data_IF_118695922025
#
_entry.id   IF_118695922025
#
_cell.length_a   1.000
_cell.length_b   1.000
_cell.length_c   1.000
_cell.angle_alpha   90.00
_cell.angle_beta   90.00
_cell.angle_gamma   90.00
#
_symmetry.space_group_name_H-M   'P 1'
#
loop_
_entity.id
_entity.type
_entity.pdbx_description
1 polymer ?
#
# COMPACT_ATOMS: atom_id res chain seq x y z
N UNK A 1 5.74 2.36 29.17
CA UNK A 1 4.88 1.52 28.20
C UNK A 1 4.33 1.75 27.72
N UNK A 2 3.05 2.91 27.83
CA UNK A 2 1.99 3.54 26.96
C UNK A 2 2.94 4.20 25.45
N UNK A 3 3.95 4.98 25.45
CA UNK A 3 4.96 5.37 24.52
C UNK A 3 5.36 4.51 23.59
N UNK A 4 5.89 3.42 24.59
CA UNK A 4 6.50 2.44 23.16
C UNK A 4 5.48 1.40 22.51
N UNK A 5 4.36 1.47 23.13
CA UNK A 5 3.05 0.74 22.73
C UNK A 5 2.42 1.41 21.64
N UNK A 6 2.37 2.69 21.57
CA UNK A 6 1.69 4.00 20.82
C UNK A 6 2.97 3.59 19.51
N UNK A 7 4.04 3.84 19.63
CA UNK A 7 5.21 4.28 19.06
C UNK A 7 5.92 3.19 18.05
N UNK A 8 5.75 1.63 18.80
CA UNK A 8 6.26 0.68 17.96
C UNK A 8 5.13 -0.51 17.72
N UNK A 9 4.42 -0.95 18.67
CA UNK A 9 3.35 -2.12 18.47
C UNK A 9 2.10 -1.72 17.78
N UNK A 10 1.13 -0.61 17.95
CA UNK A 10 0.57 0.02 17.40
C UNK A 10 0.70 0.00 16.15
N UNK A 11 1.81 0.83 15.60
CA UNK A 11 1.99 0.53 14.14
C UNK A 11 2.38 -0.49 13.68
N UNK A 12 3.64 -1.66 13.82
CA UNK A 12 3.16 -2.81 13.34
C UNK A 12 2.07 -3.82 13.28
N UNK A 13 1.38 -3.54 14.02
CA UNK A 13 -0.01 -4.20 14.33
C UNK A 13 -1.15 -3.58 13.00
N UNK A 14 -0.99 -2.12 12.97
CA UNK A 14 -2.32 -0.99 12.50
C UNK A 14 -1.27 -1.20 10.90
N UNK A 15 -0.75 -1.44 10.52
CA UNK A 15 0.32 -1.49 9.53
C UNK A 15 -0.11 -2.81 8.39
N UNK A 16 0.37 -3.85 9.50
CA UNK A 16 -0.16 -5.21 9.31
C UNK A 16 -1.96 -5.61 8.81
N UNK A 17 -2.66 -4.85 9.76
CA UNK A 17 -3.90 -4.96 8.98
C UNK A 17 -4.68 -4.56 7.87
N UNK A 18 -3.95 -3.01 8.01
CA UNK A 18 -4.71 -1.87 7.14
C UNK A 18 -3.59 -2.05 6.05
N UNK A 19 -2.31 -2.76 5.52
CA UNK A 19 -1.73 -1.97 4.74
C UNK A 19 -1.51 -3.59 3.69
N UNK A 20 -0.53 -4.53 4.92
CA UNK A 20 -0.65 -5.95 4.41
C UNK A 20 -1.96 -6.88 4.02
N UNK A 21 -2.96 -7.19 5.41
CA UNK A 21 -4.60 -7.38 5.08
C UNK A 21 -5.32 -6.81 4.50
N UNK A 22 -5.97 -5.45 4.24
CA UNK A 22 -6.99 -4.87 3.83
C UNK A 22 -7.06 -4.46 2.51
N UNK A 23 -5.21 -4.25 2.10
CA UNK A 23 -4.97 -3.52 0.67
C UNK A 23 -4.93 -4.80 0.16
N UNK A 24 -4.36 -5.96 0.57
CA UNK A 24 -3.91 -6.94 -0.93
C UNK A 24 -5.39 -7.63 -0.41
N UNK A 25 -6.88 -7.72 0.24
CA UNK A 25 -7.69 -7.76 0.28
C UNK A 25 -8.59 -7.15 -0.73
N UNK A 26 -8.47 -5.59 -0.53
CA UNK A 26 -9.26 -4.80 -1.63
C UNK A 26 -8.57 -5.43 -3.24
N UNK A 27 -7.77 -5.42 -3.11
CA UNK A 27 -6.81 -5.73 -4.51
C UNK A 27 -7.29 -6.97 -5.19
N UNK A 28 -7.69 -8.21 -3.94
CA UNK A 28 -8.02 -9.31 -4.40
C UNK A 28 -9.65 -9.46 -4.91
N UNK A 29 -10.28 -8.85 -4.45
CA UNK A 29 -11.67 -8.05 -5.08
C UNK A 29 -11.92 -7.80 -5.95
N UNK A 30 -11.28 -6.87 -6.29
CA UNK A 30 -11.22 -5.67 -7.50
C UNK A 30 -10.83 -7.40 -8.51
N UNK A 31 -9.89 -8.07 -8.36
CA UNK A 31 -9.36 -9.32 -9.56
C UNK A 31 -10.58 -10.55 -9.27
N UNK A 32 -11.55 -10.28 -8.48
CA UNK A 32 -12.25 -11.88 -8.58
C UNK A 32 -12.35 -13.37 -8.21
N UNK A 33 -11.22 -12.96 -7.60
CA UNK A 33 -10.03 -14.21 -7.34
C UNK A 33 -10.09 -14.38 -6.14
N UNK A 34 -11.02 -14.52 -5.55
CA UNK A 34 -11.03 -14.94 -4.11
C UNK A 34 -9.91 -15.86 -3.49
N UNK A 35 -8.38 -16.10 -3.10
CA UNK A 35 -7.24 -16.66 -2.73
C UNK A 35 -6.74 -16.00 -1.42
N UNK A 36 -7.31 -17.00 -0.85
CA UNK A 36 -6.86 -17.02 0.89
C UNK A 36 -5.67 -16.80 1.15
N UNK A 37 -4.45 -17.09 0.48
CA UNK A 37 -3.10 -17.44 0.15
C UNK A 37 -2.51 -16.38 0.16
N UNK A 38 -2.85 -15.00 -0.80
CA UNK A 38 -2.75 -13.79 -1.39
C UNK A 38 -2.90 -12.54 -0.56
N UNK A 39 -4.39 -12.83 0.39
CA UNK A 39 -4.53 -12.22 1.70
C UNK A 39 -3.83 -12.39 2.74
N UNK A 40 -3.40 -13.64 2.86
CA UNK A 40 -2.34 -13.66 4.44
C UNK A 40 -1.08 -13.80 3.99
N UNK A 41 -0.23 -14.04 2.91
CA UNK A 41 0.73 -13.94 2.75
C UNK A 41 1.34 -13.49 1.42
N UNK A 42 0.39 -12.34 0.79
CA UNK A 42 1.46 -11.83 -0.52
C UNK A 42 1.62 -12.44 -1.42
N UNK A 43 1.62 -13.83 -1.74
CA UNK A 43 2.82 -14.66 -2.09
C UNK A 43 2.29 -14.49 -3.91
N UNK A 44 3.48 -14.16 -4.84
CA UNK A 44 2.89 -14.48 -6.11
C UNK A 44 3.72 -15.67 -5.85
N UNK A 45 3.14 -16.86 -6.70
CA UNK A 45 3.58 -18.31 -7.44
C UNK A 45 4.35 -17.20 -8.49
N UNK A 46 5.48 -16.96 -8.35
CA UNK A 46 6.09 -17.27 -9.75
C UNK A 46 5.73 -18.43 -10.56
N UNK A 47 5.13 -18.13 -11.52
CA UNK A 47 4.64 -19.34 -12.67
C UNK A 47 3.98 -18.22 -13.56
N UNK A 48 4.42 -18.23 -14.90
CA UNK A 48 4.95 -18.63 -15.83
C UNK A 48 5.26 -17.55 -17.14
N UNK A 49 6.34 -17.43 -17.56
CA UNK A 49 6.83 -16.74 -18.60
C UNK A 49 7.77 -17.06 -19.70
N UNK A 50 8.79 -17.37 -18.87
CA UNK A 50 10.15 -17.81 -19.75
C UNK A 50 10.52 -18.69 -19.92
N UNK A 51 9.46 -20.07 -20.18
CA UNK A 51 9.76 -21.33 -20.58
C UNK A 51 8.94 -22.30 -21.41
N UNK A 52 8.81 -21.01 -23.17
CA UNK A 52 8.72 -21.74 -24.31
C UNK A 52 9.31 -20.80 -25.26
N UNK A 53 10.17 -21.19 -25.72
CA UNK A 53 11.06 -20.90 -26.54
C UNK A 53 12.07 -21.89 -26.81
N UNK A 54 11.94 -23.25 -27.03
CA UNK A 54 12.88 -24.19 -28.02
C UNK A 54 12.15 -24.09 -29.08
N UNK A 55 12.57 -23.76 -30.55
CA UNK A 55 12.33 -24.61 -31.76
C UNK A 55 13.44 -23.21 -32.38
N UNK A 56 14.23 -24.16 -32.76
CA UNK A 56 15.00 -23.89 -33.80
C UNK A 56 14.26 -23.41 -35.51
N UNK A 57 14.20 -22.65 -36.35
CA UNK A 57 14.41 -22.48 -37.35
C UNK A 57 14.59 -21.63 -37.89
N UNK A 58 15.17 -21.81 -39.24
CA UNK A 58 16.19 -20.23 -39.67
C UNK A 58 15.13 -19.85 -41.15
N UNK A 59 14.52 -18.55 -40.71
CA UNK A 59 14.36 -17.64 -42.22
C UNK A 59 14.75 -16.35 -41.80
N UNK A 60 16.19 -15.75 -43.09
CA UNK A 60 15.87 -14.80 -43.28
C UNK A 60 15.04 -14.10 -44.38
N UNK A 61 14.68 -12.76 -43.82
CA UNK A 61 13.17 -12.25 -44.56
C UNK A 61 13.45 -10.76 -44.45
N UNK A 62 14.36 -10.15 -45.28
CA UNK A 62 14.18 -9.05 -45.66
C UNK A 62 13.08 -8.10 -46.13
N UNK A 63 12.23 -7.35 -45.59
CA UNK A 63 11.73 -6.49 -45.99
C UNK A 63 10.86 -5.77 -45.35
N UNK A 64 10.47 -3.98 -45.68
CA UNK A 64 9.06 -3.53 -44.98
C UNK A 64 9.80 -2.58 -44.04
N UNK A 65 9.83 -1.11 -44.33
CA UNK A 65 9.79 -0.07 -43.30
C UNK A 65 8.46 -0.17 -42.64
N UNK A 66 8.80 -0.38 -41.56
CA UNK A 66 7.51 -0.48 -39.88
C UNK A 66 7.04 1.15 -40.01
N UNK A 67 5.96 1.47 -40.24
CA UNK A 67 5.75 2.44 -39.41
C UNK A 67 6.09 2.79 -38.13
N UNK A 68 6.42 3.81 -37.31
CA UNK A 68 6.71 3.74 -35.79
C UNK A 68 5.39 3.37 -35.69
N UNK A 69 5.26 2.06 -34.98
CA UNK A 69 4.27 1.78 -33.77
C UNK A 69 4.41 2.69 -32.91
N UNK A 70 4.18 3.54 -32.19
CA UNK A 70 4.55 4.25 -31.22
C UNK A 70 3.28 3.22 -30.10
N UNK A 71 3.99 2.48 -29.04
CA UNK A 71 3.30 1.80 -28.09
C UNK A 71 2.18 2.64 -27.47
N UNK A 72 1.37 2.11 -28.13
CA UNK A 72 0.02 2.80 -27.49
C UNK A 72 0.05 1.97 -26.37
N UNK A 73 0.95 1.80 -25.16
CA UNK A 73 0.68 1.17 -23.88
C UNK A 73 -0.79 0.84 -23.75
N UNK A 74 -1.51 -0.41 -24.04
CA UNK A 74 -3.10 -0.71 -23.31
C UNK A 74 -3.33 0.03 -22.55
N UNK A 75 -4.56 0.27 -21.95
CA UNK A 75 -4.74 1.12 -20.92
C UNK A 75 -5.04 0.12 -19.85
N UNK A 76 -5.13 -1.42 -20.57
CA UNK A 76 -4.92 -2.78 -19.37
C UNK A 76 -3.57 -2.66 -18.83
N UNK A 77 -2.15 -2.46 -20.00
CA UNK A 77 -0.92 -2.67 -19.03
C UNK A 77 -0.70 -1.39 -18.12
N UNK A 78 -1.13 -0.12 -18.31
CA UNK A 78 -1.43 0.95 -17.43
C UNK A 78 -2.01 1.03 -16.40
N UNK A 79 -3.10 -0.16 -16.24
CA UNK A 79 -3.94 -0.25 -15.05
C UNK A 79 -3.22 -1.81 -14.15
N UNK A 80 -2.62 -1.93 -14.97
CA UNK A 80 -2.22 -3.20 -14.39
C UNK A 80 -0.50 -2.49 -13.50
N UNK A 81 0.07 -1.57 -14.12
CA UNK A 81 1.29 -0.90 -13.59
C UNK A 81 1.20 0.04 -12.52
N UNK A 82 0.31 0.58 -12.71
CA UNK A 82 -0.25 1.48 -11.52
C UNK A 82 -1.21 0.90 -10.48
N UNK A 83 -1.55 0.41 -9.51
CA UNK A 83 -2.65 0.19 -8.39
C UNK A 83 -3.39 1.83 -8.36
N UNK A 84 -4.89 1.28 -8.19
CA UNK A 84 -5.89 2.41 -8.28
C UNK A 84 -5.85 3.53 -7.33
N UNK A 85 -5.92 4.40 -6.90
CA UNK A 85 -6.10 5.41 -6.03
C UNK A 85 -7.54 5.15 -5.10
N UNK A 86 -8.42 4.47 -5.38
CA UNK A 86 -9.70 4.35 -5.06
C UNK A 86 -9.38 3.48 -3.83
N UNK A 87 -8.07 2.55 -3.88
CA UNK A 87 -8.15 1.60 -3.10
C UNK A 87 -6.84 2.28 -1.40
N UNK A 88 -6.10 3.05 -2.21
CA UNK A 88 -5.81 3.81 -1.21
C UNK A 88 -6.57 4.83 -0.39
N UNK A 89 -7.38 5.74 -1.47
CA UNK A 89 -8.30 6.56 -0.28
C UNK A 89 -9.31 5.81 0.40
N UNK A 90 -9.85 4.28 0.31
CA UNK A 90 -10.58 3.58 1.01
C UNK A 90 -9.79 3.06 2.11
N UNK A 91 -8.38 2.63 2.03
CA UNK A 91 -7.85 2.31 3.18
C UNK A 91 -7.54 3.08 4.03
N UNK A 92 -7.20 4.79 3.64
CA UNK A 92 -7.08 5.69 4.18
C UNK A 92 -8.48 6.59 5.64
N UNK A 93 -9.63 6.04 4.54
CA UNK A 93 -10.88 6.10 5.38
C UNK A 93 -10.85 5.50 6.37
N UNK A 94 -11.06 4.03 6.21
CA UNK A 94 -11.31 3.07 7.26
C UNK A 94 -9.86 3.33 8.59
N UNK A 95 -9.00 3.40 7.88
CA UNK A 95 -7.35 3.66 9.05
C UNK A 95 -8.02 4.70 9.97
N UNK A 96 -8.91 5.90 9.14
CA UNK A 96 -9.02 7.29 9.90
C UNK A 96 -10.43 6.97 10.41
N UNK A 97 -11.50 6.41 10.31
CA UNK A 97 -12.55 6.16 10.78
C UNK A 97 -12.60 4.99 12.21
N UNK A 98 -11.49 4.01 12.18
CA UNK A 98 -11.07 3.72 13.36
C UNK A 98 -10.57 4.16 14.68
N UNK A 99 -10.11 5.57 13.73
CA UNK A 99 -9.88 6.21 15.21
C UNK A 99 -10.75 7.46 15.66
N UNK A 100 -12.05 7.23 15.09
CA UNK A 100 -12.46 8.00 15.72
C UNK A 100 -13.31 8.58 16.97
N UNK A 101 -12.60 7.57 17.66
CA UNK A 101 -13.07 7.98 18.92
C UNK A 101 -12.05 8.71 19.99
N UNK A 102 -10.64 9.08 19.18
CA UNK A 102 -9.69 9.70 19.97
C UNK A 102 -10.26 11.05 19.27
N UNK A 103 -11.45 12.13 19.06
CA UNK A 103 -11.91 13.00 19.06
C UNK A 103 -11.39 13.54 17.42
N UNK A 104 -10.84 14.57 16.86
CA UNK A 104 -11.12 15.30 15.81
C UNK A 104 -9.61 14.81 15.03
N UNK A 105 -8.74 14.37 15.69
CA UNK A 105 -7.41 13.22 15.20
C UNK A 105 -7.88 12.79 14.12
N UNK A 106 -8.31 12.45 13.94
CA UNK A 106 -9.13 11.01 12.52
C UNK A 106 -8.93 12.01 11.51
N UNK A 107 -9.07 12.79 11.05
CA UNK A 107 -8.92 14.01 10.17
C UNK A 107 -7.48 13.86 9.07
N UNK A 108 -6.55 13.98 10.24
CA UNK A 108 -5.09 13.88 9.31
C UNK A 108 -4.89 12.64 9.68
N UNK A 109 -5.47 11.81 10.53
CA UNK A 109 -5.37 10.05 10.08
C UNK A 109 -5.69 9.69 8.60
N UNK A 110 -7.03 10.01 8.24
CA UNK A 110 -7.19 9.58 7.12
C UNK A 110 -6.41 9.99 5.78
N UNK A 111 -5.75 11.27 5.69
CA UNK A 111 -4.71 11.77 5.08
C UNK A 111 -3.04 10.95 5.25
N UNK A 112 -2.97 10.89 5.94
CA UNK A 112 -2.05 9.67 6.62
C UNK A 112 -1.86 8.07 5.72
N UNK A 113 -3.46 7.72 6.18
CA UNK A 113 -3.65 6.68 6.29
C UNK A 113 -3.80 6.44 4.12
N UNK A 114 -4.23 7.58 3.87
CA UNK A 114 -4.24 7.24 2.26
C UNK A 114 -2.38 7.11 1.89
N UNK A 115 -2.25 7.98 2.02
CA UNK A 115 -0.32 7.91 1.58
C UNK A 115 0.48 6.65 2.02
N UNK A 116 0.61 5.88 3.11
CA UNK A 116 0.92 5.13 3.51
C UNK A 116 0.13 3.76 2.91
N UNK A 117 -0.85 3.89 2.19
CA UNK A 117 -1.55 2.93 1.61
C UNK A 117 -0.86 3.04 -0.32
N UNK A 118 -0.62 4.44 -0.46
CA UNK A 118 -0.12 4.39 -1.66
C UNK A 118 1.18 4.47 -1.62
N UNK A 119 2.03 4.36 -0.49
CA UNK A 119 3.07 3.91 -0.59
C UNK A 119 3.98 2.51 -0.12
N UNK A 120 2.56 1.39 0.38
CA UNK A 120 2.39 0.12 0.59
C UNK A 120 2.11 -0.15 -1.36
N UNK A 121 1.65 0.15 -2.00
CA UNK A 121 1.21 0.11 -3.04
C UNK A 121 2.48 0.14 -4.36
N UNK A 122 3.02 0.96 -4.14
CA UNK A 122 4.04 1.70 -4.84
C UNK A 122 5.72 0.59 -4.99
N UNK A 123 6.00 0.21 -3.47
CA UNK A 123 6.90 -0.37 -2.68
C UNK A 123 6.79 -2.18 -2.36
N UNK A 124 5.55 -2.32 -2.35
CA UNK A 124 5.03 -3.38 -1.44
C UNK A 124 6.18 -4.04 -0.60
N UNK A 125 6.46 -2.92 0.11
CA UNK A 125 7.17 -3.50 1.37
C UNK A 125 6.26 -2.28 2.77
N UNK A 126 6.06 -2.69 3.88
CA UNK A 126 5.57 -2.47 4.84
C UNK A 126 5.92 -1.91 6.21
N UNK A 127 7.87 -2.19 6.15
CA UNK A 127 8.63 -1.24 6.41
C UNK A 127 8.16 0.07 6.71
N UNK A 128 8.97 0.53 5.45
CA UNK A 128 8.71 1.96 5.11
C UNK A 128 7.37 2.97 5.86
N UNK A 129 6.35 2.23 5.61
CA UNK A 129 4.76 2.65 6.39
C UNK A 129 5.10 2.59 8.23
N UNK A 130 5.66 1.12 8.45
CA UNK A 130 5.86 1.10 9.51
C UNK A 130 6.81 2.24 10.34
N UNK A 131 7.94 2.61 9.87
CA UNK A 131 8.86 3.52 9.81
C UNK A 131 8.03 5.21 10.09
N UNK A 132 7.13 5.54 8.79
CA UNK A 132 6.84 6.87 9.07
C UNK A 132 5.30 6.69 9.86
N UNK A 133 4.64 6.01 10.31
CA UNK A 133 3.50 5.68 11.27
C UNK A 133 4.42 5.89 12.53
N UNK A 134 4.99 5.01 12.42
CA UNK A 134 5.90 5.30 14.02
C UNK A 134 6.66 6.57 14.84
N UNK A 135 6.84 7.19 13.53
CA UNK A 135 7.25 8.30 13.36
C UNK A 135 6.19 9.78 14.27
N UNK A 136 5.40 9.09 13.09
CA UNK A 136 3.97 10.13 13.04
C UNK A 136 3.41 9.88 14.77
N UNK A 137 3.36 8.79 14.98
CA UNK A 137 2.58 8.60 16.66
C UNK A 137 4.23 9.11 17.92
N UNK A 138 5.18 8.69 17.25
CA UNK A 138 6.05 9.47 18.12
C UNK A 138 6.19 10.83 18.37
N UNK A 139 6.33 11.45 17.59
CA UNK A 139 5.63 13.20 17.05
C UNK A 139 4.19 13.33 17.90
N UNK A 140 3.37 12.78 17.51
CA UNK A 140 2.03 13.09 18.23
C UNK A 140 2.09 12.91 20.02
N UNK A 141 2.97 12.06 20.19
CA UNK A 141 3.06 11.92 21.64
C UNK A 141 3.83 12.81 22.51
N UNK A 142 4.81 13.32 21.53
CA UNK A 142 5.64 14.55 22.04
C UNK A 142 4.78 15.81 22.85
N UNK A 143 4.22 15.97 21.37
CA UNK A 143 3.21 17.38 21.51
C UNK A 143 2.31 17.19 22.37
N UNK A 144 1.51 15.70 22.56
CA UNK A 144 0.82 15.62 23.29
C UNK A 144 1.44 15.86 25.01
N UNK A 145 2.83 15.37 25.21
CA UNK A 145 3.78 15.55 26.54
C UNK A 145 3.48 17.19 26.69
N UNK A 146 4.15 17.82 25.71
CA UNK A 146 4.06 18.99 25.65
C UNK A 146 3.08 20.30 26.08
N UNK A 147 1.74 19.97 25.43
CA UNK A 147 0.56 20.00 26.03
C UNK A 147 0.22 20.00 27.27
N UNK A 148 0.13 18.86 27.70
CA UNK A 148 0.19 18.29 29.71
C UNK A 148 1.31 19.18 30.46
N UNK A 149 2.77 19.56 29.81
CA UNK A 149 3.24 19.99 30.68
C UNK A 149 3.29 21.87 30.48
N UNK A 150 2.92 22.15 29.74
CA UNK A 150 2.74 23.72 29.15
C UNK A 150 1.33 24.59 29.85
N UNK A 151 0.36 23.47 29.99
CA UNK A 151 -0.84 24.02 30.22
C UNK A 151 -1.35 22.94 31.62
N UNK A 152 -1.33 23.97 32.92
CA UNK A 152 -1.51 23.07 33.87
C UNK A 152 -3.13 22.72 33.98
N UNK A 153 -2.89 21.91 34.53
CA UNK A 153 -4.49 21.36 34.73
C UNK A 153 -5.21 22.61 35.64
N UNK A 154 -6.42 23.28 34.88
CA UNK A 154 -7.45 23.88 35.42
C UNK A 154 -8.50 23.55 36.05
#
# INVERSE_FOLDING_TARGET
LLFTSAAIFAPIWEEYAFRFLLVNWLDTIRHNRFDLTRILFGFRPWADGRMSGTSADGQMALDGQDPIDVPEASSQELTERYPPWWIAILSGLIFGLAHFEYGVSWVPLVVLGTVLARVYQLQRSILPCIFMHGLFNSLAMVGFAVELFVKPPT
#
